data_IF_591103448266
#
_entry.id   IF_591103448266
#
_cell.length_a   1.000
_cell.length_b   1.000
_cell.length_c   1.000
_cell.angle_alpha   90.00
_cell.angle_beta   90.00
_cell.angle_gamma   90.00
#
_symmetry.space_group_name_H-M   'P 1'
#
loop_
_entity.id
_entity.type
_entity.pdbx_description
1 polymer ?
#
# COMPACT_ATOMS: atom_id res chain seq x y z
N UNK A 1 8.16 10.38 6.92
CA UNK A 1 8.02 11.75 5.56
C UNK A 1 7.97 11.12 4.23
N UNK A 2 7.33 11.41 3.30
CA UNK A 2 7.19 10.99 2.07
C UNK A 2 8.18 12.25 1.09
N UNK A 3 9.26 11.55 0.20
CA UNK A 3 9.40 12.84 -0.92
C UNK A 3 9.21 12.76 -2.04
N UNK A 4 9.10 13.64 -2.70
CA UNK A 4 9.20 13.69 -4.50
C UNK A 4 10.94 12.95 -5.02
N UNK A 5 10.71 12.88 -6.30
CA UNK A 5 12.08 12.25 -7.04
C UNK A 5 13.21 13.91 -6.50
N UNK A 6 12.73 14.66 -6.33
CA UNK A 6 14.02 15.83 -5.72
C UNK A 6 13.97 16.38 -4.57
N UNK A 7 13.79 14.96 -3.81
CA UNK A 7 13.77 15.19 -2.19
C UNK A 7 13.22 16.42 -1.55
N UNK A 8 12.05 16.96 -1.78
CA UNK A 8 11.24 17.64 -1.64
C UNK A 8 10.51 16.54 -0.35
N UNK A 9 10.18 16.74 0.71
CA UNK A 9 9.19 16.66 1.60
C UNK A 9 7.72 16.66 1.20
N UNK A 10 7.12 15.82 0.60
CA UNK A 10 4.79 16.31 -0.09
C UNK A 10 4.20 16.06 1.04
N UNK A 11 4.56 14.79 1.70
CA UNK A 11 3.48 14.41 2.37
C UNK A 11 4.12 13.19 3.90
N UNK A 12 3.25 13.33 4.45
CA UNK A 12 3.74 11.97 5.79
C UNK A 12 2.98 11.29 6.14
N UNK A 13 3.18 9.77 5.91
CA UNK A 13 2.47 8.49 6.40
C UNK A 13 2.59 8.38 7.86
N UNK A 14 1.34 7.76 8.11
CA UNK A 14 0.93 7.16 9.84
C UNK A 14 1.40 6.01 9.58
N UNK A 15 1.67 5.42 10.58
CA UNK A 15 2.10 4.32 11.21
C UNK A 15 2.30 4.09 12.68
N UNK A 16 2.01 2.20 12.89
CA UNK A 16 2.46 2.14 14.64
C UNK A 16 3.72 2.37 14.49
N UNK A 17 3.95 2.56 16.03
CA UNK A 17 4.76 3.11 16.26
C UNK A 17 5.87 1.17 16.12
N UNK A 18 5.02 0.10 16.79
CA UNK A 18 5.81 -0.99 16.49
C UNK A 18 6.28 -1.06 15.02
N UNK A 19 5.56 -0.96 13.74
CA UNK A 19 6.20 -1.13 12.26
C UNK A 19 7.01 0.22 11.88
N UNK A 20 7.82 0.85 12.99
CA UNK A 20 8.95 2.18 12.58
C UNK A 20 9.68 1.42 12.00
N UNK A 21 10.39 0.45 13.38
CA UNK A 21 11.37 0.11 13.10
C UNK A 21 12.27 -1.19 11.54
N UNK A 22 10.62 -1.57 11.16
CA UNK A 22 10.65 -2.44 10.09
C UNK A 22 10.46 -1.55 8.63
N UNK A 23 10.02 -0.73 9.17
CA UNK A 23 9.38 0.42 7.51
C UNK A 23 10.33 1.18 7.30
N UNK A 24 11.76 1.77 8.45
CA UNK A 24 13.08 2.35 8.18
C UNK A 24 14.09 1.47 7.27
N UNK A 25 13.92 0.11 8.61
CA UNK A 25 15.33 -0.78 8.83
C UNK A 25 15.50 -1.19 6.60
N UNK A 26 14.15 -1.17 6.38
CA UNK A 26 14.53 -2.00 4.93
C UNK A 26 15.52 -1.65 3.77
N UNK A 27 15.97 -0.65 3.92
CA UNK A 27 16.74 0.06 2.87
C UNK A 27 15.47 0.90 2.13
N UNK A 28 14.10 0.41 1.83
CA UNK A 28 12.93 1.09 1.15
C UNK A 28 13.58 2.85 1.18
N UNK A 29 12.99 3.44 -0.03
CA UNK A 29 13.00 4.79 -0.21
C UNK A 29 11.49 5.47 -0.23
N UNK A 30 10.79 5.55 0.95
CA UNK A 30 9.50 5.23 0.51
C UNK A 30 8.69 7.10 -0.18
N UNK A 31 8.43 7.09 -0.83
CA UNK A 31 8.13 8.11 -1.76
C UNK A 31 6.43 7.97 -2.14
N UNK A 32 5.59 9.25 -2.26
CA UNK A 32 4.16 9.83 -2.39
C UNK A 32 4.04 9.44 -3.76
N UNK A 33 2.93 8.51 -4.06
CA UNK A 33 2.64 8.36 -5.11
C UNK A 33 1.20 8.23 -5.82
N UNK A 34 0.62 9.07 -6.62
CA UNK A 34 -0.96 9.41 -6.76
C UNK A 34 -1.38 8.52 -7.53
N UNK A 35 -2.85 7.75 -7.34
CA UNK A 35 -3.73 6.83 -8.29
C UNK A 35 -5.01 7.64 -8.30
N UNK A 36 -5.39 8.17 -9.03
CA UNK A 36 -6.61 8.32 -9.08
C UNK A 36 -6.46 10.25 -8.45
N UNK A 37 -7.19 10.32 -7.61
CA UNK A 37 -7.10 11.53 -6.71
C UNK A 37 -6.56 10.97 -4.97
N UNK A 38 -5.92 9.76 -5.01
CA UNK A 38 -5.87 9.19 -3.93
C UNK A 38 -4.04 9.23 -3.77
N UNK A 39 -3.51 9.21 -2.80
CA UNK A 39 -1.70 9.22 -2.68
C UNK A 39 -1.62 8.33 -1.32
N UNK A 40 -0.56 7.65 -1.74
CA UNK A 40 -0.17 6.44 -1.65
C UNK A 40 1.52 6.47 -0.89
N UNK A 41 1.93 5.77 -0.16
CA UNK A 41 3.46 5.53 0.29
C UNK A 41 3.62 4.38 -0.47
N UNK A 42 4.49 4.45 -0.86
CA UNK A 42 5.62 3.47 -1.92
C UNK A 42 6.56 3.51 -2.33
N UNK A 43 7.31 2.51 -2.25
CA UNK A 43 8.95 2.28 -2.74
C UNK A 43 8.75 1.43 -3.55
N UNK A 44 9.83 2.07 -4.30
CA UNK A 44 10.04 1.37 -5.85
C UNK A 44 11.52 0.35 -5.85
N UNK A 45 11.32 -0.59 -5.97
CA UNK A 45 12.26 -1.67 -6.14
C UNK A 45 13.03 -2.00 -7.47
N UNK A 46 13.87 -2.83 -7.71
CA UNK A 46 14.28 -3.63 -8.72
C UNK A 46 13.07 -4.16 -9.33
N UNK A 47 12.39 -5.56 -8.51
CA UNK A 47 11.39 -6.22 -8.54
C UNK A 47 9.80 -5.86 -8.38
N UNK A 48 9.57 -4.01 -8.49
CA UNK A 48 8.67 -3.67 -8.83
C UNK A 48 8.37 -2.61 -7.72
N UNK A 49 7.18 -2.10 -7.39
CA UNK A 49 6.46 -1.01 -6.54
C UNK A 49 5.86 -1.92 -5.61
N UNK A 50 6.20 -1.91 -4.18
CA UNK A 50 5.60 -2.26 -2.76
C UNK A 50 5.00 -1.10 -2.94
N UNK A 51 3.67 -1.52 -1.69
CA UNK A 51 2.80 -0.38 -1.30
C UNK A 51 3.12 -0.53 0.33
N UNK A 52 3.14 0.58 0.84
CA UNK A 52 3.11 0.49 2.34
C UNK A 52 2.35 0.10 3.62
N UNK A 53 1.35 0.24 3.37
CA UNK A 53 0.01 -0.90 3.83
C UNK A 53 0.34 -2.27 3.77
N UNK A 54 0.84 -2.97 2.65
CA UNK A 54 1.01 -4.25 2.17
C UNK A 54 1.94 -4.34 3.16
N UNK A 55 2.93 -3.46 2.95
CA UNK A 55 4.43 -3.93 3.71
C UNK A 55 4.12 -3.92 5.35
N UNK A 56 3.43 -3.14 5.59
CA UNK A 56 2.79 -3.14 7.17
C UNK A 56 2.15 -4.49 7.70
N UNK A 57 1.67 -4.92 6.33
CA UNK A 57 0.65 -6.35 6.79
C UNK A 57 1.02 -7.29 6.61
N UNK A 58 2.64 -7.61 5.91
CA UNK A 58 3.24 -8.53 5.30
C UNK A 58 2.70 -9.13 4.70
N UNK A 59 1.55 -8.51 3.45
CA UNK A 59 1.09 -9.52 3.20
C UNK A 59 1.41 -9.12 1.32
N UNK A 60 1.18 -10.87 0.96
CA UNK A 60 1.86 -11.32 -0.04
C UNK A 60 0.53 -11.47 -1.29
N UNK A 61 0.32 -11.31 -2.59
CA UNK A 61 -0.19 -10.96 -3.71
C UNK A 61 -1.41 -11.47 -3.59
N UNK A 62 -2.66 -10.60 -4.34
CA UNK A 62 -4.23 -11.03 -4.75
C UNK A 62 -4.83 -10.82 -3.44
N UNK A 63 -4.67 -9.82 -2.41
CA UNK A 63 -5.69 -9.05 -1.40
C UNK A 63 -5.53 -7.58 -1.67
N UNK A 64 -7.12 -7.02 -1.96
CA UNK A 64 -7.39 -5.82 -1.90
C UNK A 64 -6.67 -5.27 -0.30
N UNK A 65 -5.87 -3.97 -0.18
CA UNK A 65 -6.06 -3.38 1.53
C UNK A 65 -7.42 -2.47 1.57
N UNK A 66 -8.18 -2.37 2.04
CA UNK A 66 -9.35 -1.30 2.40
C UNK A 66 -8.41 0.01 3.84
N UNK A 67 -8.13 1.36 3.47
CA UNK A 67 -8.34 2.44 4.21
C UNK A 67 -9.74 2.72 4.94
N UNK A 68 -9.90 2.43 6.18
CA UNK A 68 -10.94 2.34 6.98
C UNK A 68 -11.81 3.57 6.92
N UNK A 69 -10.63 4.89 7.31
CA UNK A 69 -10.71 6.06 6.89
C UNK A 69 -11.19 6.84 5.80
N UNK A 70 -10.79 5.98 4.44
CA UNK A 70 -10.63 6.54 3.25
C UNK A 70 -9.48 6.93 2.90
N UNK A 71 -8.48 7.55 3.80
CA UNK A 71 -6.82 7.87 4.14
C UNK A 71 -6.03 7.01 3.43
N UNK A 72 -5.16 7.13 2.45
CA UNK A 72 -4.31 5.77 2.15
C UNK A 72 -2.71 6.28 2.97
N UNK A 73 -2.58 7.24 2.87
CA UNK A 73 -1.67 7.66 4.13
C UNK A 73 -2.17 7.16 5.74
N UNK A 74 -2.71 7.42 6.23
CA UNK A 74 -3.00 6.30 7.45
C UNK A 74 -2.71 4.81 7.11
N UNK A 75 -1.54 4.25 7.32
CA UNK A 75 -0.64 3.01 7.26
C UNK A 75 -0.87 2.39 8.55
N UNK A 76 -1.45 2.81 9.56
CA UNK A 76 -1.53 2.25 11.09
C UNK A 76 -2.53 0.70 10.56
N UNK A 77 -2.11 -0.10 11.43
CA UNK A 77 -3.09 -1.57 11.53
C UNK A 77 -4.20 -1.80 11.73
N UNK A 78 -4.95 -0.81 12.87
CA UNK A 78 -6.07 -0.62 12.99
C UNK A 78 -6.93 0.33 12.07
N UNK A 79 -6.44 0.83 10.79
CA UNK A 79 -7.17 1.24 9.76
C UNK A 79 -6.38 0.80 8.68
N UNK A 80 -6.59 -0.88 8.77
CA UNK A 80 -6.28 -1.45 7.66
C UNK A 80 -7.16 -3.24 7.32
N UNK A 81 -7.76 -2.70 6.18
CA UNK A 81 -8.75 -3.78 6.38
C UNK A 81 -8.21 -4.40 5.22
N UNK A 82 -8.38 -6.17 5.52
CA UNK A 82 -7.81 -6.94 4.05
C UNK A 82 -9.34 -7.51 3.24
N UNK A 83 -9.55 -6.93 2.51
CA UNK A 83 -11.03 -7.62 1.56
C UNK A 83 -10.43 -8.34 1.02
N UNK A 84 -11.07 -9.86 0.72
CA UNK A 84 -11.09 -10.95 0.35
C UNK A 84 -11.34 -10.93 -0.99
N UNK A 85 -11.08 -10.69 -2.02
CA UNK A 85 -10.98 -10.80 -3.12
C UNK A 85 -11.91 -12.20 -3.88
N UNK A 86 -13.39 -12.00 -3.78
CA UNK A 86 -14.17 -13.17 -4.47
C UNK A 86 -13.99 -13.23 -5.72
N UNK A 87 -13.27 -14.36 -6.18
CA UNK A 87 -12.62 -14.41 -7.77
C UNK A 87 -14.35 -14.60 -8.40
N UNK A 88 -14.78 -13.33 -9.15
CA UNK A 88 -16.00 -13.95 -9.97
C UNK A 88 -15.03 -15.50 -11.07
N UNK A 89 -15.67 -15.97 -10.71
CA UNK A 89 -16.03 -17.39 -11.77
C UNK A 89 -16.90 -16.48 -13.23
N UNK A 90 -15.93 -15.95 -13.90
CA UNK A 90 -16.48 -15.83 -15.62
C UNK A 90 -16.93 -17.08 -16.18
N UNK A 91 -17.99 -17.67 -15.51
CA UNK A 91 -18.81 -18.56 -16.58
C UNK A 91 -19.40 -17.91 -17.48
N UNK A 92 -18.23 -18.07 -18.93
CA UNK A 92 -18.43 -18.09 -20.47
C UNK A 92 -18.57 -19.70 -20.40
N UNK A 93 -19.93 -20.33 -20.57
CA UNK A 93 -20.25 -21.74 -20.72
C UNK A 93 -20.56 -21.23 -22.25
N UNK A 94 -20.21 -21.89 -23.17
CA UNK A 94 -20.40 -22.16 -24.67
C UNK A 94 -21.54 -22.60 -24.99
N UNK A 95 -22.55 -22.28 -25.47
CA UNK A 95 -23.80 -22.69 -25.92
C UNK A 95 -23.76 -23.70 -27.06
N UNK A 96 -23.18 -25.13 -26.77
CA UNK A 96 -23.42 -26.16 -28.00
C UNK A 96 -24.71 -26.88 -27.90
#
# INVERSE_FOLDING_TARGET
MLRDKLGVVKAKALIDKKDLKRVLGYKYAWCYHKIGDKTYAVANTPKGRVFLDKFILDYQEDKEIKHINLNPLDNKRKNLEVEKVSKKIEENAPLF
#
